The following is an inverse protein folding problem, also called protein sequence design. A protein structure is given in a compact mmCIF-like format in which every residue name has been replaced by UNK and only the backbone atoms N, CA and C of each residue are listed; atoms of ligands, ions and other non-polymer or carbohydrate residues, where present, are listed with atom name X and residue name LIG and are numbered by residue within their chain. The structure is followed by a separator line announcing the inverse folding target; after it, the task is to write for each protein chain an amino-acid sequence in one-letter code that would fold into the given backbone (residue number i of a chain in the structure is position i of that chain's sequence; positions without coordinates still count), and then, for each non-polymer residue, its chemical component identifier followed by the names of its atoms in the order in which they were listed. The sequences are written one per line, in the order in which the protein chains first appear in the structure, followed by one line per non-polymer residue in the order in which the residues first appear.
data_IF_950726144615
#
_entry.id   IF_950726144615
#
_cell.length_a   1.000
_cell.length_b   1.000
_cell.length_c   1.000
_cell.angle_alpha   90.00
_cell.angle_beta   90.00
_cell.angle_gamma   90.00
#
_symmetry.space_group_name_H-M   'P 1'
#
loop_
_entity.id
_entity.type
_entity.pdbx_description
1 polymer ?
#
# COMPACT_ATOMS: atom_id res chain seq x y z
N UNK A 1 22.22 -10.04 12.53
CA UNK A 1 21.26 -8.94 11.87
C UNK A 1 20.01 -9.47 11.96
N UNK A 2 19.08 -8.98 11.91
CA UNK A 2 17.37 -9.77 11.89
C UNK A 2 17.46 -9.23 10.20
N UNK A 3 16.81 -10.26 9.35
CA UNK A 3 15.94 -10.11 8.17
C UNK A 3 15.41 -8.54 8.08
N UNK A 4 15.60 -7.94 6.81
CA UNK A 4 14.64 -6.58 6.69
C UNK A 4 13.24 -7.10 6.67
N UNK A 5 12.55 -6.34 7.69
CA UNK A 5 11.07 -6.58 7.49
C UNK A 5 10.27 -6.56 5.68
N UNK A 6 9.52 -7.09 5.54
CA UNK A 6 9.17 -7.16 4.06
C UNK A 6 7.50 -6.71 4.16
N UNK A 7 7.21 -5.45 3.25
CA UNK A 7 6.22 -4.21 2.81
C UNK A 7 5.75 -5.05 1.55
N UNK A 8 4.45 -5.32 1.20
CA UNK A 8 3.68 -5.64 0.06
C UNK A 8 3.40 -4.26 -0.30
N UNK A 9 3.74 -3.63 -1.19
CA UNK A 9 3.27 -2.34 -1.87
C UNK A 9 2.21 -2.53 -3.09
N UNK A 10 1.17 -1.58 -2.44
CA UNK A 10 -0.39 -2.25 -3.37
C UNK A 10 -0.38 -0.98 -4.26
N UNK A 11 0.10 -0.84 -5.49
CA UNK A 11 -0.13 0.35 -6.82
C UNK A 11 -1.35 0.50 -6.92
N UNK A 12 -2.13 1.60 -6.60
CA UNK A 12 -3.68 1.86 -7.51
C UNK A 12 -3.72 2.58 -8.66
N UNK A 13 -2.68 2.79 -8.93
CA UNK A 13 -2.67 2.38 -11.03
C UNK A 13 -1.97 1.53 -11.79
N UNK A 14 -3.02 0.90 -12.93
CA UNK A 14 -2.81 -0.03 -13.64
C UNK A 14 -2.12 0.81 -15.14
N UNK A 15 -1.83 2.37 -14.81
CA UNK A 15 -1.13 2.59 -16.34
C UNK A 15 0.37 1.91 -16.41
N UNK A 16 0.70 2.00 -17.40
CA UNK A 16 2.01 1.39 -18.06
C UNK A 16 3.06 2.43 -17.51
N UNK A 17 3.12 3.53 -17.90
CA UNK A 17 4.03 4.54 -17.64
C UNK A 17 3.28 5.39 -15.95
N UNK A 18 3.05 4.54 -14.83
CA UNK A 18 2.23 5.33 -13.20
C UNK A 18 3.40 6.03 -13.00
N UNK A 19 2.60 7.12 -12.75
CA UNK A 19 3.41 8.04 -11.54
C UNK A 19 2.93 7.74 -10.12
N UNK A 20 2.38 6.87 -9.70
CA UNK A 20 2.70 6.23 -8.33
C UNK A 20 3.58 4.71 -8.19
N UNK A 21 3.67 3.96 -9.67
CA UNK A 21 4.49 2.93 -9.19
C UNK A 21 5.91 4.12 -9.52
N UNK A 22 6.30 4.89 -10.20
CA UNK A 22 7.78 5.48 -10.02
C UNK A 22 7.60 6.01 -8.62
N UNK A 23 6.73 6.63 -8.26
CA UNK A 23 6.92 7.24 -6.44
C UNK A 23 6.91 5.93 -5.28
N UNK A 24 5.96 4.59 -5.82
CA UNK A 24 6.47 3.56 -4.61
C UNK A 24 7.96 2.95 -4.81
N UNK A 25 8.32 3.57 -6.11
CA UNK A 25 10.10 2.60 -6.56
C UNK A 25 11.18 3.28 -6.04
N UNK A 26 10.76 4.92 -6.15
CA UNK A 26 11.30 5.60 -5.32
C UNK A 26 11.65 5.83 -3.64
N UNK A 27 10.15 5.83 -2.94
CA UNK A 27 10.14 5.54 -1.75
C UNK A 27 10.75 4.26 -1.32
N UNK A 28 10.62 3.31 -1.87
CA UNK A 28 11.79 1.39 -1.93
C UNK A 28 13.29 2.16 -1.70
N UNK A 29 13.57 3.29 -2.63
CA UNK A 29 14.90 3.24 -2.68
C UNK A 29 15.11 4.42 -1.58
N UNK A 30 14.73 5.40 -1.27
CA UNK A 30 14.92 5.76 -0.08
C UNK A 30 14.59 5.32 1.49
N UNK A 31 13.90 4.37 1.40
CA UNK A 31 13.92 3.24 2.77
C UNK A 31 14.27 2.01 2.86
N UNK A 32 16.23 1.68 2.33
CA UNK A 32 16.70 0.82 2.62
C UNK A 32 16.32 -0.45 3.20
N UNK A 33 16.25 -0.21 4.59
CA UNK A 33 16.07 -0.51 5.98
C UNK A 33 14.62 -1.38 5.66
N UNK A 34 13.89 -1.71 5.11
CA UNK A 34 13.17 -2.03 4.71
C UNK A 34 12.87 -2.99 3.17
N UNK A 35 12.12 -4.29 2.79
CA UNK A 35 11.99 -4.59 1.90
C UNK A 35 10.80 -4.33 0.96
N UNK A 36 10.59 -4.01 -0.40
CA UNK A 36 9.39 -3.69 -1.02
C UNK A 36 9.07 -4.55 -1.95
N UNK A 37 8.56 -5.86 -1.66
CA UNK A 37 7.41 -6.31 -3.01
C UNK A 37 6.12 -5.46 -3.60
N UNK A 38 6.61 -4.92 -4.80
CA UNK A 38 5.05 -4.31 -5.66
C UNK A 38 4.10 -5.80 -6.12
N UNK A 39 2.99 -6.11 -5.19
CA UNK A 39 1.95 -7.06 -5.99
C UNK A 39 0.90 -6.47 -6.45
N UNK A 40 1.14 -6.95 -7.51
CA UNK A 40 0.31 -6.74 -8.82
C UNK A 40 -1.48 -6.86 -8.62
N UNK A 41 -2.33 -6.30 -8.88
CA UNK A 41 -3.55 -6.13 -8.74
C UNK A 41 -4.41 -5.83 -10.16
N UNK A 42 -3.91 -5.98 -11.30
CA UNK A 42 -4.44 -5.73 -12.81
C UNK A 42 -4.83 -6.54 -12.96
N UNK A 43 -4.69 -7.68 -12.78
CA UNK A 43 -5.32 -8.70 -13.18
C UNK A 43 -6.17 -9.90 -12.49
N UNK A 44 -6.46 -9.16 -11.45
CA UNK A 44 -7.56 -9.51 -10.00
C UNK A 44 -8.78 -9.43 -10.85
N UNK A 45 -9.89 -10.29 -11.14
CA UNK A 45 -10.72 -10.71 -11.08
C UNK A 45 -12.31 -9.87 -10.36
N UNK A 46 -13.07 -9.25 -10.61
CA UNK A 46 -14.06 -8.35 -9.84
C UNK A 46 -14.68 -8.89 -8.96
N UNK A 47 -14.45 -8.78 -7.27
CA UNK A 47 -14.91 -9.71 -6.27
C UNK A 47 -16.47 -9.74 -6.28
N UNK A 48 -16.84 -11.33 -6.27
CA UNK A 48 -18.00 -11.93 -6.53
C UNK A 48 -18.06 -12.87 -5.39
N UNK A 49 -19.08 -12.70 -4.53
CA UNK A 49 -19.04 -13.31 -3.22
C UNK A 49 -19.69 -15.23 -3.97
N UNK A 50 -20.35 -15.73 -4.76
CA UNK A 50 -20.44 -16.81 -5.71
C UNK A 50 -18.79 -17.33 -5.90
N UNK A 51 -17.86 -17.05 -5.92
CA UNK A 51 -16.69 -16.93 -6.43
C UNK A 51 -15.93 -17.76 -5.15
N UNK A 52 -16.06 -17.61 -4.07
CA UNK A 52 -15.56 -17.36 -2.36
C UNK A 52 -15.48 -19.19 -2.35
N UNK A 53 -16.10 -20.04 -3.10
CA UNK A 53 -15.92 -21.52 -2.97
C UNK A 53 -15.17 -22.07 -3.69
N UNK A 54 -14.91 -21.59 -5.03
CA UNK A 54 -13.34 -21.62 -5.92
C UNK A 54 -13.26 -20.54 -6.15
N UNK A 55 -12.09 -19.80 -5.60
CA UNK A 55 -11.43 -18.56 -6.17
C UNK A 55 -11.12 -18.76 -7.24
N UNK A 56 -10.99 -17.77 -7.75
CA UNK A 56 -9.78 -17.57 -8.59
C UNK A 56 -8.10 -17.53 -8.47
N UNK A 57 -7.28 -17.98 -9.10
CA UNK A 57 -6.33 -18.38 -8.93
C UNK A 57 -5.43 -17.16 -8.66
N UNK A 58 -6.02 -16.12 -9.07
CA UNK A 58 -5.24 -14.82 -9.50
C UNK A 58 -5.86 -14.01 -7.48
N UNK A 59 -7.06 -14.66 -7.11
CA UNK A 59 -7.30 -14.22 -5.82
C UNK A 59 -6.41 -14.73 -4.46
N UNK A 60 -6.29 -16.00 -4.55
CA UNK A 60 -5.27 -17.16 -3.72
C UNK A 60 -4.10 -16.82 -4.08
N UNK A 61 -3.29 -16.15 -5.18
CA UNK A 61 -1.99 -15.53 -5.30
C UNK A 61 -2.05 -13.91 -4.48
N UNK A 62 -2.58 -13.46 -4.99
CA UNK A 62 -2.80 -12.07 -3.86
C UNK A 62 -2.84 -12.22 -2.73
N UNK A 63 -3.95 -12.99 -2.27
CA UNK A 63 -4.00 -13.37 -0.69
C UNK A 63 -2.77 -13.76 -0.20
N UNK A 64 -2.14 -14.54 -0.89
CA UNK A 64 -1.01 -15.25 -0.06
C UNK A 64 -0.13 -14.37 -0.32
N UNK A 65 0.49 -13.60 -1.08
CA UNK A 65 1.23 -12.37 -1.53
C UNK A 65 0.91 -11.48 -0.39
N UNK A 66 0.10 -10.96 -0.60
CA UNK A 66 -0.55 -9.54 1.10
C UNK A 66 0.12 -10.85 2.72
N UNK A 67 -0.57 -11.78 2.89
CA UNK A 67 -0.85 -12.98 4.41
C UNK A 67 1.11 -12.85 4.08
N UNK A 68 1.99 -12.74 3.10
CA UNK A 68 3.43 -13.40 3.61
C UNK A 68 4.08 -11.97 4.19
N UNK A 69 3.73 -10.90 3.60
CA UNK A 69 4.54 -10.14 4.20
C UNK A 69 4.25 -9.12 5.73
N UNK A 70 5.25 -8.34 6.16
CA UNK A 70 5.20 -8.12 7.33
C UNK A 70 4.25 -6.91 7.65
N UNK A 71 4.38 -6.29 6.70
CA UNK A 71 3.54 -4.59 6.34
C UNK A 71 3.12 -4.35 5.34
N UNK A 72 2.27 -3.51 4.87
CA UNK A 72 1.38 -2.90 3.59
C UNK A 72 1.43 -1.37 3.77
N UNK A 73 2.03 -1.69 2.23
CA UNK A 73 2.08 0.17 1.66
C UNK A 73 1.42 0.56 0.47
N UNK A 74 0.29 1.30 0.29
CA UNK A 74 -0.72 1.88 -0.25
C UNK A 74 -0.12 2.92 -1.10
N UNK A 75 0.23 2.72 -2.47
CA UNK A 75 0.46 4.57 -3.03
C UNK A 75 -0.16 4.25 -4.03
N UNK A 76 -1.67 5.62 -3.72
CA UNK A 76 -2.62 5.57 -4.81
C UNK A 76 -2.86 7.20 -5.46
N UNK A 77 -3.34 7.03 -7.00
CA UNK A 77 -4.02 8.32 -7.11
C UNK A 77 -4.81 8.57 -6.68
N UNK A 78 -5.83 10.04 -6.83
CA UNK A 78 -7.16 9.97 -6.68
C UNK A 78 -7.64 9.84 -8.09
N UNK A 79 -9.00 9.28 -8.28
CA UNK A 79 -9.72 9.37 -9.28
C UNK A 79 -11.28 9.12 -8.78
N UNK A 80 -11.67 10.62 -9.58
CA UNK A 80 -13.12 10.72 -9.22
C UNK A 80 -13.26 11.11 -7.67
N UNK A 81 -12.26 12.00 -7.06
CA UNK A 81 -12.48 12.25 -5.10
C UNK A 81 -12.30 11.09 -4.52
N UNK A 82 -12.02 9.73 -4.95
CA UNK A 82 -11.61 8.52 -4.38
C UNK A 82 -10.86 7.55 -4.72
N UNK A 83 -10.76 6.36 -4.08
CA UNK A 83 -9.98 5.34 -4.44
C UNK A 83 -10.10 4.91 -6.21
N UNK A 84 -8.70 4.50 -6.88
CA UNK A 84 -9.47 4.16 -8.20
C UNK A 84 -10.21 2.69 -7.89
N UNK A 85 -11.04 2.26 -8.90
CA UNK A 85 -11.82 0.72 -9.04
C UNK A 85 -11.16 -0.44 -8.52
N UNK A 86 -10.05 -0.63 -9.42
CA UNK A 86 -8.81 -2.03 -9.28
C UNK A 86 -8.08 -1.53 -7.85
N UNK A 87 -7.79 -0.70 -6.85
CA UNK A 87 -7.68 -0.99 -5.88
C UNK A 87 -8.44 -1.03 -4.71
N UNK A 88 -9.96 -0.31 -4.51
CA UNK A 88 -11.12 -1.20 -4.40
C UNK A 88 -11.61 -2.16 -4.41
N UNK A 89 -11.29 -2.93 -5.58
CA UNK A 89 -11.40 -4.38 -5.68
C UNK A 89 -9.93 -4.95 -4.78
N UNK A 90 -8.99 -4.61 -5.09
CA UNK A 90 -8.07 -5.67 -4.58
C UNK A 90 -8.33 -5.98 -2.89
N UNK A 91 -8.86 -4.32 -2.51
CA UNK A 91 -9.01 -4.75 -1.22
C UNK A 91 -9.87 -4.95 -0.51
N UNK A 92 -11.52 -5.63 -1.29
CA UNK A 92 -12.27 -6.38 -1.31
C UNK A 92 -12.11 -8.00 -1.31
N UNK A 93 -10.98 -8.09 -1.96
CA UNK A 93 -10.59 -9.40 -2.67
C UNK A 93 -9.87 -9.87 -1.27
N UNK A 94 -9.09 -8.93 -0.89
CA UNK A 94 -8.17 -9.76 0.12
C UNK A 94 -8.71 -9.64 1.71
N UNK A 95 -9.89 -9.07 1.79
CA UNK A 95 -10.91 -8.30 3.13
C UNK A 95 -11.84 -10.22 3.35
N UNK A 96 -11.60 -11.40 2.15
CA UNK A 96 -12.85 -12.50 2.18
C UNK A 96 -11.64 -13.71 1.60
N UNK A 97 -12.23 -14.46 2.89
CA UNK A 97 -13.45 -14.84 2.83
C UNK A 97 -13.87 -14.55 4.54
N UNK A 98 -15.26 -14.02 5.02
CA UNK A 98 -15.28 -13.37 5.66
C UNK A 98 -14.67 -14.10 7.09
N UNK A 99 -13.79 -13.32 8.24
CA UNK A 99 -12.43 -13.75 9.26
C UNK A 99 -11.92 -14.35 8.65
N UNK A 100 -11.48 -14.26 7.60
CA UNK A 100 -9.88 -14.26 7.40
C UNK A 100 -9.28 -13.57 6.59
N UNK A 101 -9.14 -11.87 6.58
CA UNK A 101 -9.39 -10.82 6.30
C UNK A 101 -7.46 -10.78 6.29
N UNK A 102 -6.70 -10.66 5.00
CA UNK A 102 -4.99 -10.68 5.20
C UNK A 102 -4.61 -9.13 5.56
N UNK A 103 -5.58 -8.60 5.90
CA UNK A 103 -5.23 -6.84 5.96
C UNK A 103 -5.61 -6.67 7.62
N UNK A 104 -5.82 -8.00 8.56
CA UNK A 104 -6.52 -7.80 9.94
C UNK A 104 -5.27 -7.75 10.49
N UNK A 105 -4.83 -6.62 10.96
CA UNK A 105 -3.73 -6.27 12.59
C UNK A 105 -2.62 -5.90 11.87
N UNK A 106 -2.27 -6.08 10.42
CA UNK A 106 -1.11 -5.43 9.40
C UNK A 106 -0.71 -4.56 8.96
N UNK A 107 0.47 -3.66 9.59
CA UNK A 107 0.72 -2.76 10.06
C UNK A 107 0.95 -1.50 8.43
N UNK A 108 0.26 -0.94 8.53
CA UNK A 108 -0.04 -0.04 7.01
C UNK A 108 0.62 1.42 6.51
N UNK A 109 0.36 1.61 5.75
CA UNK A 109 1.21 2.80 5.45
C UNK A 109 0.09 3.15 4.18
N UNK A 110 0.04 4.83 3.99
CA UNK A 110 -0.65 5.18 2.96
C UNK A 110 -0.16 6.50 2.53
N UNK A 111 0.19 6.60 0.98
CA UNK A 111 0.36 7.27 -0.26
C UNK A 111 0.01 7.99 -0.89
N UNK A 112 -0.64 9.32 -1.23
CA UNK A 112 -1.64 9.92 -2.41
C UNK A 112 -0.78 10.53 -3.27
N UNK A 113 -0.93 10.62 -4.25
CA UNK A 113 -0.66 11.71 -5.37
C UNK A 113 -1.54 12.12 -6.53
N UNK A 114 -1.24 12.92 -6.69
CA UNK A 114 -2.38 13.67 -7.96
C UNK A 114 -1.74 15.01 -8.36
N UNK A 115 -1.74 15.33 -9.69
CA UNK A 115 -1.02 16.18 -10.40
C UNK A 115 -1.26 17.54 -9.62
N UNK A 116 -2.64 17.86 -9.12
CA UNK A 116 -2.87 19.17 -8.32
C UNK A 116 -1.99 19.46 -6.75
N UNK A 117 -2.10 20.25 -6.13
CA UNK A 117 -1.58 20.31 -5.19
C UNK A 117 -1.97 19.84 -3.90
N UNK A 118 -3.08 19.39 -3.77
CA UNK A 118 -3.74 18.60 -3.00
C UNK A 118 -3.43 17.08 -2.66
N UNK A 119 -2.28 16.72 -3.52
CA UNK A 119 -1.88 15.59 -3.43
C UNK A 119 -2.67 14.20 -3.28
N UNK A 120 -3.87 14.18 -3.79
CA UNK A 120 -5.13 13.07 -3.69
C UNK A 120 -5.72 12.63 -2.24
N UNK A 121 -6.15 14.26 -1.47
CA UNK A 121 -6.74 14.00 -0.51
C UNK A 121 -7.76 13.21 -0.32
N UNK A 122 -9.08 13.45 -1.01
CA UNK A 122 -9.69 12.06 -1.53
C UNK A 122 -10.05 10.94 -1.05
N UNK A 123 -8.94 10.52 -2.08
CA UNK A 123 -8.23 9.01 -2.02
C UNK A 123 -7.63 8.62 -0.96
N UNK A 124 -6.70 9.34 -0.27
CA UNK A 124 -6.08 8.89 1.10
C UNK A 124 -7.19 8.59 2.33
N UNK A 125 -8.05 9.81 2.38
CA UNK A 125 -8.93 9.49 3.51
C UNK A 125 -10.47 8.39 3.15
N UNK A 126 -10.29 8.10 1.98
CA UNK A 126 -11.56 6.87 1.73
C UNK A 126 -10.59 5.91 1.68
N UNK A 127 -9.38 5.73 1.33
CA UNK A 127 -8.32 4.78 1.54
C UNK A 127 -8.29 4.26 3.26
N UNK A 128 -8.17 5.55 4.01
CA UNK A 128 -7.81 4.96 5.35
C UNK A 128 -9.32 4.57 6.14
N UNK A 129 -10.28 5.39 5.27
CA UNK A 129 -11.62 4.44 6.19
C UNK A 129 -12.16 3.02 6.46
N UNK A 130 -11.65 2.66 5.01
CA UNK A 130 -11.63 1.47 4.55
C UNK A 130 -10.83 0.96 5.54
N UNK A 131 -9.12 0.99 5.84
CA UNK A 131 -8.46 0.03 6.14
C UNK A 131 -8.57 -0.42 7.65
N UNK A 132 -8.95 0.99 8.29
CA UNK A 132 -9.26 1.17 9.42
C UNK A 132 -10.22 0.17 10.13
N UNK A 133 -11.64 0.05 8.90
CA UNK A 133 -12.40 -0.71 8.78
C UNK A 133 -12.14 -2.16 8.98
N UNK A 134 -11.18 -2.44 8.31
CA UNK A 134 -10.43 -4.00 7.77
C UNK A 134 -9.02 -4.13 9.02
N UNK A 135 -9.37 -3.63 10.30
CA UNK A 135 -8.31 -3.71 11.28
C UNK A 135 -7.03 -3.35 10.91
N UNK A 136 -6.38 -2.65 9.85
CA UNK A 136 -5.30 -2.21 9.52
C UNK A 136 -4.84 -1.37 11.00
N UNK A 137 -3.58 -1.46 11.62
CA UNK A 137 -2.84 -0.38 12.23
C UNK A 137 -1.97 0.52 11.23
N UNK A 138 -2.81 1.84 11.05
CA UNK A 138 -2.52 2.34 9.69
C UNK A 138 -1.27 3.44 10.63
N UNK A 139 0.11 3.87 9.82
CA UNK A 139 0.53 5.31 10.45
C UNK A 139 -0.60 6.41 10.25
N UNK A 140 -0.27 6.88 11.53
CA UNK A 140 -0.95 8.22 11.66
C UNK A 140 -0.36 9.11 11.07
N UNK A 141 0.65 9.36 10.40
CA UNK A 141 1.63 10.51 9.89
C UNK A 141 0.79 10.21 8.01
N UNK A 142 0.26 11.58 7.54
CA UNK A 142 -0.20 11.53 6.14
C UNK A 142 0.92 12.01 5.34
N UNK A 143 0.61 11.27 4.13
CA UNK A 143 1.71 11.50 2.97
C UNK A 143 0.49 12.01 1.64
N UNK A 144 0.90 12.79 1.35
CA UNK A 144 0.06 13.73 0.02
C UNK A 144 0.94 14.27 -1.22
N UNK A 145 0.64 13.48 -1.95
CA UNK A 145 2.05 13.99 -3.01
C UNK A 145 1.65 15.02 -4.18
N UNK A 146 1.38 16.50 -4.04
CA UNK A 146 0.77 17.37 -5.12
C UNK A 146 2.21 17.01 -6.07
N UNK A 147 1.03 17.78 -7.32
CA UNK A 147 2.10 18.02 -8.52
C UNK A 147 2.91 17.11 -9.41
N UNK A 148 2.00 15.61 -8.92
CA UNK A 148 3.37 14.62 -9.37
C UNK A 148 3.88 14.55 -10.25
N UNK A 149 3.31 14.92 -11.42
CA UNK A 149 3.65 14.95 -12.73
C UNK A 149 5.16 15.60 -13.00
N UNK A 150 5.74 16.58 -12.19
CA UNK A 150 6.76 17.59 -12.36
C UNK A 150 8.08 16.54 -11.01
N UNK A 151 7.67 15.91 -10.14
CA UNK A 151 8.41 15.59 -9.54
C UNK A 151 9.31 14.17 -10.32
N UNK A 152 9.32 13.83 -10.84
CA UNK A 152 10.38 12.49 -12.14
C UNK A 152 10.90 13.29 -13.28
N UNK A 153 12.27 13.10 -13.48
CA UNK A 153 12.93 13.31 -14.65
C UNK A 153 12.68 12.08 -15.63
N UNK A 154 13.06 12.36 -16.69
CA UNK A 154 12.75 11.78 -18.18
C UNK A 154 13.18 10.07 -17.67
N UNK A 155 14.12 9.94 -17.23
CA UNK A 155 14.53 8.38 -16.83
C UNK A 155 13.71 7.91 -15.81
N UNK A 156 12.83 8.64 -14.84
CA UNK A 156 12.00 8.56 -13.76
C UNK A 156 12.41 8.48 -12.50
N UNK A 157 13.78 9.15 -12.36
CA UNK A 157 14.44 9.21 -11.24
C UNK A 157 13.38 10.52 -10.58
N UNK A 158 13.59 10.48 -8.89
CA UNK A 158 12.74 11.43 -7.64
C UNK A 158 13.71 12.62 -8.24
N UNK A 159 13.50 13.68 -8.80
CA UNK A 159 14.50 15.01 -8.84
C UNK A 159 14.02 16.19 -7.82
N UNK A 160 12.75 15.74 -7.42
CA UNK A 160 12.54 16.84 -5.95
C UNK A 160 13.10 16.43 -5.12
N UNK A 161 14.16 17.41 -3.99
CA UNK A 161 14.69 17.03 -3.02
C UNK A 161 13.88 17.11 -2.23
N UNK A 162 13.02 18.22 -1.85
CA UNK A 162 12.07 18.52 -0.95
C UNK A 162 11.12 16.71 -0.80
N UNK A 163 10.50 16.66 -1.75
CA UNK A 163 9.63 15.28 -2.01
C UNK A 163 10.37 13.95 -1.26
N UNK A 164 11.75 14.39 -1.97
CA UNK A 164 12.60 12.70 -1.25
C UNK A 164 12.82 13.05 -0.03
N UNK A 165 13.02 14.48 0.88
CA UNK A 165 13.10 14.35 2.61
C UNK A 165 12.30 13.81 2.99
N UNK A 166 10.75 14.59 2.58
CA UNK A 166 9.78 14.13 3.20
C UNK A 166 9.55 12.62 2.76
N UNK A 167 9.78 12.02 1.80
CA UNK A 167 9.66 10.39 1.88
C UNK A 167 10.78 9.53 3.22
N UNK A 168 12.11 9.83 2.88
CA UNK A 168 12.60 9.73 4.16
C UNK A 168 12.19 9.56 5.33
N UNK A 169 11.74 10.83 5.91
CA UNK A 169 11.20 10.88 7.15
C UNK A 169 9.86 9.79 7.43
N UNK A 170 8.97 9.99 6.29
CA UNK A 170 8.17 9.04 6.36
C UNK A 170 8.15 7.76 6.29
N UNK A 171 9.55 7.04 5.79
CA UNK A 171 9.83 5.68 6.13
C UNK A 171 10.40 5.13 6.46
N UNK A 172 11.46 6.18 7.40
CA UNK A 172 11.88 6.12 8.73
C UNK A 172 10.60 5.93 10.12
N UNK A 173 9.63 7.08 9.97
CA UNK A 173 8.50 6.70 10.86
C UNK A 173 7.18 5.63 10.41
N UNK A 174 7.33 4.96 9.26
CA UNK A 174 7.16 3.62 8.60
C UNK A 174 7.69 2.61 9.43
N UNK A 175 8.46 2.91 9.18
CA UNK A 175 9.42 1.49 9.75
C UNK A 175 9.54 1.35 11.38
N UNK A 176 9.55 2.31 11.95
CA UNK A 176 9.31 2.13 13.50
C UNK A 176 7.84 1.77 13.73
N UNK A 177 7.40 2.29 12.72
CA UNK A 177 5.67 1.88 13.20
C UNK A 177 5.39 0.64 13.00
N UNK A 178 6.04 -0.22 12.14
CA UNK A 178 5.86 -1.87 11.39
C UNK A 178 6.67 -2.41 13.22
N UNK A 179 8.03 -1.79 13.62
CA UNK A 179 8.32 -2.58 14.61
C UNK A 179 7.41 -2.42 15.67
N UNK A 180 7.06 -1.12 15.95
CA UNK A 180 5.94 -1.17 17.19
C UNK A 180 5.05 -2.16 17.58
N UNK A 181 3.93 -2.49 15.85
CA UNK A 181 3.20 -3.19 16.13
C UNK A 181 3.25 -5.00 15.98
N UNK A 182 4.62 -4.91 15.43
CA UNK A 182 5.24 -6.74 15.67
C UNK A 182 5.79 -6.67 16.82
N UNK A 183 6.21 -5.69 17.62
CA UNK A 183 6.62 -6.30 19.05
C UNK A 183 5.21 -6.25 20.28
N UNK A 184 4.28 -5.24 19.77
CA UNK A 184 2.95 -5.20 20.36
C UNK A 184 2.16 -6.75 20.11
N UNK A 185 2.21 -7.41 19.40
CA UNK A 185 1.78 -8.24 18.95
C UNK A 185 1.23 -9.53 20.04
N UNK A 186 0.55 -9.92 20.49
CA UNK A 186 0.86 -11.32 21.24
C UNK A 186 1.70 -12.53 20.63
N UNK A 187 2.49 -12.79 21.17
CA UNK A 187 2.95 -13.96 20.80
C UNK A 187 2.86 -15.20 20.25
N UNK A 188 2.57 -15.39 19.12
CA UNK A 188 2.25 -16.10 18.47
C UNK A 188 1.65 -17.72 19.24
N UNK A 189 0.84 -17.89 19.92
CA UNK A 189 0.21 -19.19 21.17
C UNK A 189 0.69 -20.15 19.55
N UNK A 190 2.05 -20.84 20.03
CA UNK A 190 2.64 -22.27 18.92
C UNK A 190 1.11 -23.14 19.78
N UNK A 191 0.57 -23.44 18.54
CA UNK A 191 -0.58 -24.71 18.33
C UNK A 191 0.06 -26.16 18.27
#
# INVERSE_FOLDING_TARGET
MSQPRTVAVVVGSLRKDSVSRKLAKAFAALTPNLKFDIVEIGDLPHFDQDLESDPPAQWVRFRKEIAAADAVLFVTPEFNRSVPGALKNAIDVGSRPYGQSVWNGKPGAVISLSPGAIGGFGANHHLRQSLVFLNVPLLSQEAYIGNAFSLFGDNGELINEGTAEFLRAYGAAFSAWIDRIADDAPAAKAA
#
